data_IF_553363901100
#
_entry.id   IF_553363901100
#
_cell.length_a   1.000
_cell.length_b   1.000
_cell.length_c   1.000
_cell.angle_alpha   90.00
_cell.angle_beta   90.00
_cell.angle_gamma   90.00
#
_symmetry.space_group_name_H-M   'P 1'
#
loop_
_entity.id
_entity.type
_entity.pdbx_description
1 polymer ?
#
# COMPACT_ATOMS: atom_id res chain seq x y z
N UNK A 1 24.79 24.92 -22.56
CA UNK A 1 23.45 25.75 -21.88
C UNK A 1 22.04 24.19 -21.59
N UNK A 2 22.03 23.75 -20.88
CA UNK A 2 20.53 22.38 -20.90
C UNK A 2 19.89 23.24 -20.52
N UNK A 3 18.89 23.43 -22.13
CA UNK A 3 17.53 24.42 -22.26
C UNK A 3 16.89 23.62 -20.54
N UNK A 4 16.14 24.46 -19.75
CA UNK A 4 15.71 23.95 -18.87
C UNK A 4 13.94 23.50 -19.81
N UNK A 5 14.02 22.15 -19.79
CA UNK A 5 12.93 21.73 -20.29
C UNK A 5 11.22 22.71 -19.37
N UNK A 6 10.21 23.44 -19.90
CA UNK A 6 9.58 23.39 -19.09
C UNK A 6 8.40 22.30 -19.18
N UNK A 7 8.41 22.08 -17.81
CA UNK A 7 7.55 20.82 -17.84
C UNK A 7 6.29 21.45 -17.76
N UNK A 8 4.82 21.67 -18.53
CA UNK A 8 3.63 22.08 -18.27
C UNK A 8 2.90 21.37 -17.23
N UNK A 9 2.25 22.09 -16.38
CA UNK A 9 1.35 21.31 -15.21
C UNK A 9 1.08 20.23 -15.75
N UNK A 10 0.49 18.91 -15.02
CA UNK A 10 -0.36 18.04 -15.44
C UNK A 10 -1.63 18.28 -15.14
N UNK A 11 -2.60 17.46 -16.01
CA UNK A 11 -4.03 18.68 -15.85
C UNK A 11 -4.73 18.01 -14.33
N UNK A 12 -4.33 16.63 -14.14
CA UNK A 12 -4.53 16.03 -12.66
C UNK A 12 -4.30 17.13 -11.19
N UNK A 13 -3.40 17.21 -11.36
CA UNK A 13 -2.69 18.55 -10.56
C UNK A 13 -3.33 20.18 -10.35
N UNK A 14 -4.25 20.18 -11.41
CA UNK A 14 -5.27 21.15 -11.24
C UNK A 14 -6.57 21.13 -10.08
N UNK A 15 -6.54 20.09 -9.74
CA UNK A 15 -7.94 20.39 -9.03
C UNK A 15 -7.87 19.42 -7.60
N UNK A 16 -7.13 19.87 -6.95
CA UNK A 16 -6.99 19.10 -5.39
C UNK A 16 -6.24 19.75 -4.96
N UNK A 17 -6.34 19.96 -3.21
CA UNK A 17 -5.41 20.55 -1.92
C UNK A 17 -5.48 19.28 -1.38
N UNK A 18 -4.39 18.55 -0.88
CA UNK A 18 -3.84 17.24 -0.44
C UNK A 18 -3.72 17.93 1.46
N UNK A 19 -4.87 17.75 2.29
CA UNK A 19 -4.16 18.01 3.53
C UNK A 19 -4.07 16.85 4.52
N UNK A 20 -2.85 17.12 4.83
CA UNK A 20 -2.40 16.45 6.38
C UNK A 20 -3.30 16.43 7.18
N UNK A 21 -4.03 15.45 7.58
CA UNK A 21 -4.58 15.26 9.10
C UNK A 21 -4.47 14.70 10.32
N UNK A 22 -3.85 14.83 11.55
CA UNK A 22 -3.35 14.32 12.35
C UNK A 22 -4.46 13.32 13.21
N UNK A 23 -4.27 12.05 12.66
CA UNK A 23 -5.54 11.18 13.41
C UNK A 23 -4.55 9.98 14.32
N UNK A 24 -4.89 10.02 15.58
CA UNK A 24 -4.80 8.65 15.95
C UNK A 24 -5.39 7.25 16.12
N UNK A 25 -4.97 6.24 16.15
CA UNK A 25 -5.72 5.14 16.28
C UNK A 25 -5.30 4.43 17.89
N UNK A 26 -6.22 3.72 18.43
CA UNK A 26 -5.64 3.26 19.98
C UNK A 26 -6.25 1.56 19.41
N UNK A 27 -5.24 0.97 19.46
CA UNK A 27 -5.47 -0.34 19.14
C UNK A 27 -5.52 -1.56 20.34
N UNK A 28 -5.23 -0.66 21.89
CA UNK A 28 -5.13 -1.37 23.09
C UNK A 28 -6.00 -1.51 23.77
N UNK A 29 -7.23 -0.35 23.50
CA UNK A 29 -8.33 0.02 24.56
C UNK A 29 -9.64 -0.64 24.58
N UNK A 30 -9.49 -0.85 22.79
CA UNK A 30 -11.00 -2.09 22.71
C UNK A 30 -10.88 -3.15 22.72
N UNK A 31 -11.53 -4.65 23.45
CA UNK A 31 -11.51 -5.55 23.63
C UNK A 31 -10.16 -6.47 23.04
N UNK A 32 -9.64 -7.27 23.55
CA UNK A 32 -8.44 -8.00 22.51
C UNK A 32 -9.00 -8.19 21.59
N UNK A 33 -8.53 -7.47 20.25
CA UNK A 33 -8.90 -7.99 19.02
C UNK A 33 -8.55 -9.53 18.89
N UNK A 34 -9.71 -10.15 18.35
CA UNK A 34 -9.47 -12.01 18.11
C UNK A 34 -8.48 -11.80 16.98
N UNK A 35 -7.34 -12.28 17.20
CA UNK A 35 -6.26 -12.95 15.81
C UNK A 35 -6.94 -12.61 14.64
N UNK A 36 -8.15 -13.59 14.43
CA UNK A 36 -8.75 -13.26 12.95
C UNK A 36 -9.53 -12.64 12.51
N UNK A 37 -8.93 -11.21 12.88
CA UNK A 37 -9.89 -9.87 13.10
C UNK A 37 -11.24 -9.31 12.04
N UNK A 38 -10.83 -10.24 10.73
CA UNK A 38 -11.62 -10.00 9.60
C UNK A 38 -12.66 -11.20 9.93
N UNK A 39 -13.76 -10.82 11.07
CA UNK A 39 -15.35 -11.59 10.97
C UNK A 39 -14.62 -13.44 11.16
N UNK A 40 -13.20 -13.73 11.81
CA UNK A 40 -12.78 -14.94 11.97
C UNK A 40 -11.89 -15.46 10.69
N UNK A 41 -11.75 -14.87 9.58
CA UNK A 41 -11.37 -15.26 8.30
C UNK A 41 -9.88 -15.67 8.69
N UNK A 42 -9.41 -16.49 8.00
CA UNK A 42 -7.68 -16.45 8.63
C UNK A 42 -7.31 -16.17 7.15
N UNK A 43 -7.08 -15.81 6.32
CA UNK A 43 -6.74 -15.82 5.40
C UNK A 43 -7.02 -14.12 4.85
N UNK A 44 -7.75 -13.69 5.06
CA UNK A 44 -8.37 -12.05 5.16
C UNK A 44 -7.16 -11.59 6.11
N UNK A 45 -7.90 -12.44 7.41
CA UNK A 45 -6.69 -11.69 8.56
C UNK A 45 -5.17 -11.34 8.47
N UNK A 46 -4.79 -12.99 7.81
CA UNK A 46 -3.34 -12.88 7.03
C UNK A 46 -2.95 -11.50 6.51
N UNK A 47 -4.05 -11.70 5.04
CA UNK A 47 -3.58 -10.72 4.10
C UNK A 47 -3.63 -9.03 4.50
N UNK A 48 -4.66 -9.00 5.54
CA UNK A 48 -4.68 -7.74 5.76
C UNK A 48 -3.78 -7.20 7.16
N UNK A 49 -2.93 -8.12 7.50
CA UNK A 49 -1.55 -8.45 8.61
C UNK A 49 -0.26 -7.84 7.66
N UNK A 50 -0.47 -8.92 6.42
CA UNK A 50 0.44 -8.65 5.53
C UNK A 50 0.82 -7.56 4.95
N UNK A 51 -0.20 -6.82 4.64
CA UNK A 51 -0.07 -5.99 3.96
C UNK A 51 0.13 -4.86 4.81
N UNK A 52 -0.03 -4.75 6.24
CA UNK A 52 0.01 -3.40 7.32
C UNK A 52 1.45 -3.72 7.43
N UNK A 53 2.00 -4.88 7.26
CA UNK A 53 3.51 -4.92 7.49
C UNK A 53 4.52 -4.28 6.40
N UNK A 54 3.85 -4.56 5.55
CA UNK A 54 4.54 -3.67 4.68
C UNK A 54 4.30 -2.21 4.16
N UNK A 55 3.39 -1.46 4.50
CA UNK A 55 2.72 -0.23 4.38
C UNK A 55 3.83 0.84 4.78
N UNK A 56 4.32 1.26 6.54
CA UNK A 56 5.50 1.48 7.23
C UNK A 56 5.96 1.86 6.30
N UNK A 57 7.52 1.02 5.36
CA UNK A 57 8.62 1.38 4.32
C UNK A 57 8.29 1.45 3.45
N UNK A 58 6.95 1.05 2.57
CA UNK A 58 6.74 1.00 1.41
C UNK A 58 6.05 3.11 1.25
N UNK A 59 5.28 3.47 2.24
CA UNK A 59 5.31 4.92 2.50
C UNK A 59 6.31 6.02 2.84
N UNK A 60 7.15 5.15 3.30
CA UNK A 60 8.37 5.84 3.63
C UNK A 60 9.36 5.79 1.80
N UNK A 61 9.30 5.13 1.27
CA UNK A 61 9.61 4.55 0.31
C UNK A 61 9.08 5.28 -1.17
N UNK A 62 7.98 5.85 -1.16
CA UNK A 62 7.37 6.78 -1.66
C UNK A 62 7.44 7.84 -1.54
N UNK A 63 7.55 8.24 0.01
CA UNK A 63 7.94 9.59 0.43
C UNK A 63 9.85 10.04 -0.62
N UNK A 64 9.93 9.24 -0.17
CA UNK A 64 11.91 9.12 -0.77
C UNK A 64 11.91 9.11 -2.28
N UNK A 65 10.83 8.88 -3.37
CA UNK A 65 10.82 8.69 -4.30
C UNK A 65 10.26 9.97 -4.95
N UNK A 66 9.68 10.84 -3.86
CA UNK A 66 8.85 12.00 -4.66
C UNK A 66 10.37 12.93 -4.29
N UNK A 67 10.44 13.11 -3.11
CA UNK A 67 11.75 14.03 -2.91
C UNK A 67 12.64 13.68 -3.55
N UNK A 68 13.37 12.87 -3.81
CA UNK A 68 14.54 12.99 -4.88
C UNK A 68 13.91 14.07 -5.79
N UNK A 69 12.92 14.74 -6.77
CA UNK A 69 12.69 15.55 -7.47
C UNK A 69 11.86 16.70 -7.20
N UNK A 70 11.89 17.05 -5.96
CA UNK A 70 11.81 17.88 -5.00
C UNK A 70 11.75 19.69 -5.90
N UNK A 71 13.82 19.59 -5.60
CA UNK A 71 13.92 20.53 -6.52
C UNK A 71 13.48 20.59 -7.58
N UNK A 72 13.44 19.91 -8.73
CA UNK A 72 12.93 20.03 -9.83
C UNK A 72 12.04 20.43 -10.03
N UNK A 73 10.87 20.37 -9.04
CA UNK A 73 9.34 20.95 -8.92
C UNK A 73 9.52 22.18 -9.16
N UNK A 74 8.86 22.88 -10.25
CA UNK A 74 8.32 24.49 -9.94
C UNK A 74 7.17 24.42 -9.40
N UNK A 75 6.16 24.26 -10.02
CA UNK A 75 5.13 24.54 -10.48
C UNK A 75 4.51 24.69 -8.96
N UNK A 76 3.65 25.77 -8.17
CA UNK A 76 3.70 25.74 -7.14
C UNK A 76 2.24 24.92 -6.27
N UNK A 77 1.34 24.51 -7.38
CA UNK A 77 0.36 23.74 -7.14
C UNK A 77 0.97 22.29 -6.83
N UNK A 78 1.71 21.54 -7.99
CA UNK A 78 2.29 20.32 -7.25
C UNK A 78 3.15 20.75 -6.50
N UNK A 79 3.92 21.31 -5.93
CA UNK A 79 4.80 21.72 -4.84
C UNK A 79 4.17 21.67 -3.39
N UNK A 80 2.48 22.16 -3.37
CA UNK A 80 1.98 21.72 -2.09
C UNK A 80 1.15 20.83 -2.05
N UNK A 81 1.08 19.69 -3.01
CA UNK A 81 0.18 18.32 -3.33
C UNK A 81 1.64 17.73 -2.98
N UNK A 82 2.58 17.68 -3.43
CA UNK A 82 3.57 16.79 -2.65
C UNK A 82 4.05 17.31 -1.59
N UNK A 83 3.85 18.55 -0.46
CA UNK A 83 4.02 18.32 0.66
C UNK A 83 2.66 17.70 1.30
N UNK A 84 1.52 17.69 0.91
CA UNK A 84 0.35 17.34 1.26
C UNK A 84 0.47 15.76 1.63
N UNK A 85 0.96 14.84 0.04
CA UNK A 85 0.84 14.01 -0.02
C UNK A 85 2.53 13.28 1.05
N UNK A 86 3.47 14.06 1.60
CA UNK A 86 4.85 13.74 2.26
C UNK A 86 4.14 13.63 3.82
N UNK A 87 3.34 14.52 4.42
CA UNK A 87 2.41 14.74 5.54
C UNK A 87 1.54 13.27 5.65
N UNK A 88 0.75 12.75 4.56
CA UNK A 88 -0.28 12.19 4.71
C UNK A 88 0.53 10.79 5.02
N UNK A 89 1.19 10.14 3.92
CA UNK A 89 1.89 9.16 3.70
C UNK A 89 2.81 9.05 5.29
N UNK A 90 3.55 10.01 5.89
CA UNK A 90 4.13 9.85 7.01
C UNK A 90 3.10 9.42 7.97
N UNK A 91 1.79 10.02 7.91
CA UNK A 91 1.33 9.56 8.82
C UNK A 91 0.78 8.40 8.93
N UNK A 92 0.42 8.07 7.85
CA UNK A 92 -0.22 6.56 7.05
C UNK A 92 1.03 5.16 8.18
N UNK A 93 2.56 5.46 7.67
CA UNK A 93 3.36 4.97 8.04
C UNK A 93 3.47 5.05 9.30
N UNK A 94 2.93 5.69 10.43
CA UNK A 94 2.92 5.66 11.42
C UNK A 94 1.75 5.20 12.35
N UNK A 95 0.62 5.65 11.54
CA UNK A 95 -0.66 4.10 11.97
C UNK A 95 -0.45 3.28 11.76
N UNK A 96 0.38 2.74 10.82
CA UNK A 96 0.75 0.95 10.61
C UNK A 96 1.67 0.60 10.86
N UNK A 97 2.72 1.16 11.85
CA UNK A 97 2.98 1.01 12.71
C UNK A 97 2.15 0.58 13.76
N UNK A 98 1.58 1.34 14.47
CA UNK A 98 1.12 1.16 15.78
C UNK A 98 0.18 -0.01 15.56
N UNK A 99 -0.67 0.01 14.32
CA UNK A 99 -1.69 -1.83 14.17
C UNK A 99 0.09 -2.56 14.36
N UNK A 100 0.77 -2.75 13.86
CA UNK A 100 1.91 -3.93 13.44
C UNK A 100 2.25 -3.64 15.12
N UNK A 101 2.06 -3.46 16.04
CA UNK A 101 2.66 -3.73 17.43
C UNK A 101 1.29 -4.76 18.28
N UNK A 102 0.15 -4.02 17.75
CA UNK A 102 -1.06 -5.04 17.64
C UNK A 102 -0.94 -6.22 17.18
N UNK A 103 -0.68 -6.23 15.98
CA UNK A 103 -0.64 -7.71 15.71
C UNK A 103 0.16 -8.46 15.51
N UNK A 104 1.19 -8.17 15.80
CA UNK A 104 2.49 -9.13 16.44
C UNK A 104 2.14 -9.39 17.84
N UNK A 105 1.32 -8.90 18.93
CA UNK A 105 0.66 -9.42 19.89
C UNK A 105 -0.26 -10.46 19.81
N UNK A 106 -1.09 -10.34 18.84
CA UNK A 106 -1.90 -11.43 18.10
C UNK A 106 -1.07 -12.40 17.84
N UNK A 107 -0.27 -12.31 17.42
CA UNK A 107 1.05 -13.32 16.66
C UNK A 107 1.16 -13.44 15.30
N UNK A 108 0.73 -12.24 14.54
CA UNK A 108 1.13 -11.73 13.41
C UNK A 108 2.76 -11.57 13.45
N UNK A 109 3.64 -12.14 13.65
CA UNK A 109 5.27 -12.06 13.80
C UNK A 109 5.87 -11.71 12.52
N UNK A 110 5.08 -12.06 11.84
CA UNK A 110 5.68 -12.00 10.04
C UNK A 110 5.65 -10.01 9.73
N UNK A 111 4.81 -9.37 10.67
CA UNK A 111 4.35 -7.72 10.67
C UNK A 111 5.51 -7.00 10.74
N UNK A 112 6.75 -7.88 12.15
CA UNK A 112 7.48 -7.06 12.38
C UNK A 112 8.74 -7.47 11.66
N UNK A 113 9.31 -8.86 11.16
CA UNK A 113 9.80 -8.77 9.78
C UNK A 113 10.08 -8.20 8.34
N UNK A 114 8.75 -7.78 8.62
CA UNK A 114 8.14 -6.89 6.87
C UNK A 114 8.62 -5.38 7.30
N UNK A 115 8.30 -5.03 8.22
CA UNK A 115 9.08 -3.93 8.69
C UNK A 115 10.56 -3.42 8.98
N UNK A 116 11.23 -4.45 9.45
CA UNK A 116 12.73 -4.43 10.02
C UNK A 116 12.94 -5.30 8.70
N UNK A 117 13.02 -5.37 7.24
CA UNK A 117 13.64 -5.88 6.08
C UNK A 117 13.22 -4.55 5.72
N UNK A 118 11.87 -3.66 5.46
CA UNK A 118 11.91 -2.59 4.71
C UNK A 118 12.62 -1.36 5.30
N UNK A 119 12.52 -1.61 6.66
CA UNK A 119 13.64 -0.14 7.17
C UNK A 119 14.92 -0.40 6.96
N UNK A 120 15.49 -1.60 6.63
CA UNK A 120 16.50 -1.67 6.11
C UNK A 120 16.99 -1.13 4.26
N UNK A 121 15.87 -1.61 3.86
CA UNK A 121 15.93 -1.05 2.10
C UNK A 121 15.80 0.30 2.28
N UNK A 122 14.57 0.86 2.60
CA UNK A 122 14.72 2.50 2.90
C UNK A 122 15.71 2.99 3.55
N UNK A 123 16.63 2.99 4.59
CA UNK A 123 17.49 3.43 5.13
C UNK A 123 18.56 3.40 3.68
N UNK A 124 18.56 2.25 3.27
CA UNK A 124 19.67 2.28 1.79
C UNK A 124 19.50 2.98 0.96
N UNK A 125 17.97 3.61 0.44
CA UNK A 125 17.38 4.07 -0.44
C UNK A 125 17.74 5.48 -0.03
N UNK A 126 17.60 6.31 1.23
CA UNK A 126 18.00 7.37 1.69
C UNK A 126 19.46 7.74 2.19
N UNK A 127 20.31 6.86 2.00
CA UNK A 127 21.76 7.13 2.07
C UNK A 127 22.32 7.33 0.56
N UNK A 128 21.47 6.92 0.03
CA UNK A 128 21.99 6.83 -1.97
C UNK A 128 20.74 7.29 -2.47
N UNK A 129 20.17 8.60 -1.80
CA UNK A 129 19.40 8.98 -2.83
C UNK A 129 19.59 9.73 -3.85
N UNK A 130 20.50 11.30 -3.62
CA UNK A 130 21.12 11.66 -5.21
C UNK A 130 22.26 11.09 -5.88
N UNK A 131 22.85 9.73 -5.10
CA UNK A 131 23.75 8.74 -5.60
C UNK A 131 23.55 8.04 -6.74
N UNK A 132 22.24 7.37 -6.71
CA UNK A 132 21.55 6.12 -7.56
C UNK A 132 21.22 7.14 -8.86
N UNK A 133 21.30 6.32 -10.31
CA UNK A 133 21.42 7.07 -11.31
C UNK A 133 19.81 7.52 -11.01
N UNK A 134 19.97 8.21 -12.59
CA UNK A 134 18.34 9.10 -12.92
C UNK A 134 17.48 8.59 -13.15
N UNK A 135 17.74 7.09 -14.15
CA UNK A 135 16.82 6.30 -14.01
C UNK A 135 16.28 5.12 -13.69
N UNK A 136 17.26 5.07 -12.62
CA UNK A 136 16.55 4.21 -11.49
C UNK A 136 15.75 4.80 -10.51
N UNK A 137 16.05 6.15 -10.41
CA UNK A 137 15.05 6.84 -9.42
C UNK A 137 13.90 7.14 -10.00
N UNK A 138 13.99 7.27 -11.09
CA UNK A 138 12.31 7.31 -12.37
C UNK A 138 11.73 6.26 -12.09
N UNK A 139 12.63 5.38 -12.36
CA UNK A 139 11.73 3.88 -12.13
C UNK A 139 11.26 3.66 -10.65
N UNK A 140 12.12 3.87 -9.28
CA UNK A 140 11.35 3.95 -7.99
C UNK A 140 9.89 5.23 -8.17
N UNK A 141 10.23 6.38 -8.61
CA UNK A 141 8.62 7.03 -9.26
C UNK A 141 7.72 6.72 -9.65
N UNK A 142 7.77 5.99 -10.78
CA UNK A 142 7.18 5.16 -11.44
C UNK A 142 6.23 4.10 -10.95
N UNK A 143 7.27 3.22 -9.78
CA UNK A 143 6.60 2.18 -9.43
C UNK A 143 5.30 2.75 -8.04
N UNK A 144 6.50 3.85 -7.57
CA UNK A 144 5.01 4.37 -6.70
C UNK A 144 4.23 5.00 -7.06
N UNK A 145 3.85 5.44 -8.35
CA UNK A 145 2.75 5.97 -8.96
C UNK A 145 2.02 4.75 -9.20
N UNK A 146 2.70 3.60 -9.75
CA UNK A 146 1.49 2.42 -10.17
C UNK A 146 1.03 1.71 -8.27
N UNK A 147 1.65 1.64 -7.55
CA UNK A 147 1.45 1.19 -6.19
C UNK A 147 -0.01 2.13 -5.21
N UNK A 148 0.49 3.49 -5.46
CA UNK A 148 -0.45 4.08 -5.12
C UNK A 148 -1.96 4.51 -6.29
N UNK A 149 -1.50 4.07 -7.34
CA UNK A 149 -3.41 3.19 -8.35
C UNK A 149 -3.77 2.45 -7.46
N UNK A 150 -2.55 1.32 -7.31
CA UNK A 150 -3.32 0.22 -7.12
C UNK A 150 -4.17 0.22 -5.06
N UNK A 151 -3.43 0.63 -4.16
CA UNK A 151 -3.85 1.26 -3.12
C UNK A 151 -5.15 2.00 -3.09
N UNK A 152 -5.07 3.23 -4.02
CA UNK A 152 -6.51 3.64 -4.38
C UNK A 152 -7.60 2.90 -4.83
N UNK A 153 -7.14 1.84 -5.46
CA UNK A 153 -8.63 0.88 -6.39
C UNK A 153 -8.79 0.08 -5.35
N UNK A 154 -7.90 -0.76 -4.46
CA UNK A 154 -8.39 -1.25 -3.68
C UNK A 154 -8.89 -0.68 -2.45
N UNK A 155 -8.39 0.44 -1.80
CA UNK A 155 -9.45 1.54 -0.73
C UNK A 155 -11.19 1.59 -1.42
N UNK A 156 -11.04 2.06 -2.70
CA UNK A 156 -12.61 2.41 -3.10
C UNK A 156 -12.95 1.06 -3.10
N UNK A 157 -12.79 0.04 -3.49
CA UNK A 157 -13.44 -1.45 -3.49
C UNK A 157 -13.55 -1.67 -1.92
N UNK A 158 -12.74 -1.66 -0.97
CA UNK A 158 -12.82 -1.97 0.57
C UNK A 158 -14.36 -0.91 0.72
N UNK A 159 -13.89 0.32 0.59
CA UNK A 159 -14.72 1.41 0.98
C UNK A 159 -16.54 1.05 0.74
N UNK A 160 -16.65 0.93 -0.80
CA UNK A 160 -17.99 0.70 -1.49
C UNK A 160 -18.52 -0.53 -1.17
N UNK A 161 -17.66 -1.28 -0.92
CA UNK A 161 -18.53 -2.60 -0.62
C UNK A 161 -18.70 -3.28 0.55
N UNK A 162 -20.24 -3.55 0.73
CA UNK A 162 -21.02 -4.01 1.75
C UNK A 162 -20.53 -5.01 2.72
N UNK A 163 -20.50 -6.08 2.21
CA UNK A 163 -19.53 -7.41 2.73
C UNK A 163 -18.08 -7.27 3.19
N UNK A 164 -17.97 -6.34 2.54
CA UNK A 164 -16.29 -6.47 3.48
C UNK A 164 -15.82 -5.45 4.27
N UNK A 165 -16.65 -3.99 4.27
CA UNK A 165 -17.22 -3.01 5.28
C UNK A 165 -17.41 -4.42 6.69
N UNK A 166 -18.35 -5.11 6.61
CA UNK A 166 -19.03 -5.99 7.32
C UNK A 166 -18.28 -6.63 8.03
N UNK A 167 -17.16 -7.03 7.22
CA UNK A 167 -16.23 -7.99 7.87
C UNK A 167 -15.26 -7.51 8.14
N UNK A 168 -14.71 -6.31 8.30
CA UNK A 168 -13.82 -5.61 9.37
C UNK A 168 -14.23 -5.39 10.36
N UNK A 169 -14.55 -6.61 11.44
CA UNK A 169 -15.25 -6.94 12.48
C UNK A 169 -14.66 -5.72 13.72
N UNK A 170 -13.27 -5.42 13.64
CA UNK A 170 -12.49 -4.58 14.90
C UNK A 170 -12.99 -3.24 14.56
N UNK A 171 -13.92 -2.18 15.60
CA UNK A 171 -13.44 -1.22 14.78
C UNK A 171 -12.86 -0.34 14.50
N UNK A 172 -11.62 -0.28 15.28
CA UNK A 172 -10.60 0.25 15.49
C UNK A 172 -9.63 0.18 14.28
N UNK A 173 -9.60 -0.83 13.77
CA UNK A 173 -8.94 -1.26 12.21
C UNK A 173 -9.47 -1.22 11.28
N UNK A 174 -11.06 -1.02 11.33
CA UNK A 174 -11.35 -0.69 10.40
C UNK A 174 -11.50 0.58 9.87
N UNK A 175 -12.31 1.55 11.18
CA UNK A 175 -11.57 3.26 11.13
C UNK A 175 -10.16 3.35 10.81
N UNK A 176 -9.07 2.95 10.60
CA UNK A 176 -7.80 3.29 10.67
C UNK A 176 -7.98 2.72 8.93
N UNK A 177 -8.16 1.48 8.49
CA UNK A 177 -8.09 1.16 7.20
C UNK A 177 -8.72 2.16 6.53
N UNK A 178 -10.18 2.29 6.82
CA UNK A 178 -11.01 3.38 5.84
C UNK A 178 -10.40 4.71 5.75
N UNK A 179 -10.13 5.20 6.96
CA UNK A 179 -9.46 6.68 7.21
C UNK A 179 -8.45 6.57 5.90
N UNK A 180 -7.26 5.77 6.07
CA UNK A 180 -6.05 5.40 4.98
C UNK A 180 -6.59 5.17 3.50
N UNK A 181 -7.81 4.58 3.29
CA UNK A 181 -8.46 4.42 2.29
C UNK A 181 -8.89 5.53 1.60
N UNK A 182 -9.29 6.54 2.46
CA UNK A 182 -9.71 7.79 2.05
C UNK A 182 -8.95 8.85 1.38
N UNK A 183 -7.87 8.72 2.35
CA UNK A 183 -6.23 9.25 2.30
C UNK A 183 -5.93 8.83 0.67
N UNK A 184 -5.69 7.83 0.47
CA UNK A 184 -4.85 7.45 -0.69
C UNK A 184 -5.71 8.07 -1.80
N UNK A 185 -7.26 7.97 -1.82
CA UNK A 185 -8.29 8.45 -2.96
C UNK A 185 -8.23 9.35 -3.30
N UNK A 186 -7.36 10.29 -2.28
CA UNK A 186 -7.32 12.37 -2.50
C UNK A 186 -5.86 12.14 -3.26
N UNK A 187 -4.45 11.63 -3.23
CA UNK A 187 -3.55 11.80 -3.51
C UNK A 187 -3.18 10.58 -4.35
N UNK A 188 -3.49 9.79 -4.65
CA UNK A 188 -3.41 8.85 -5.90
C UNK A 188 -2.59 9.60 -7.29
N UNK A 189 -2.83 10.75 -7.22
CA UNK A 189 -2.12 10.93 -8.94
C UNK A 189 -0.85 11.87 -8.67
N UNK A 190 -0.49 11.93 -7.48
CA UNK A 190 0.73 13.04 -6.89
C UNK A 190 2.24 12.18 -7.39
N UNK A 191 2.12 11.12 -7.32
CA UNK A 191 3.34 10.14 -7.83
C UNK A 191 3.37 10.18 -9.45
N UNK A 192 2.60 10.42 -9.93
CA UNK A 192 1.65 10.11 -11.28
C UNK A 192 1.96 11.66 -12.09
N UNK A 193 1.76 12.46 -11.21
CA UNK A 193 1.79 13.96 -11.98
C UNK A 193 3.59 13.92 -11.01
N UNK A 194 4.18 14.10 -10.47
CA UNK A 194 5.78 14.18 -9.94
C UNK A 194 6.04 13.60 -11.28
N UNK A 195 6.17 11.98 -11.43
CA UNK A 195 6.51 10.92 -12.55
C UNK A 195 6.61 12.23 -14.22
N UNK A 196 5.69 12.39 -14.33
CA UNK A 196 5.03 12.90 -15.76
C UNK A 196 6.29 14.29 -15.99
N UNK A 197 5.76 15.49 -14.70
CA UNK A 197 6.52 16.37 -14.58
C UNK A 197 8.22 16.70 -14.65
N UNK A 198 8.91 14.88 -14.35
CA UNK A 198 10.17 14.75 -14.06
C UNK A 198 10.33 14.11 -15.47
N UNK A 199 9.75 14.11 -16.53
CA UNK A 199 9.75 13.49 -17.73
C UNK A 199 9.73 12.34 -18.30
N UNK A 200 9.21 11.68 -17.00
CA UNK A 200 9.36 9.94 -17.20
C UNK A 200 8.28 9.32 -18.39
N UNK A 201 8.31 8.29 -19.06
CA UNK A 201 8.45 7.94 -20.43
C UNK A 201 6.83 6.45 -19.90
N UNK A 202 6.42 6.89 -21.31
CA UNK A 202 5.07 6.32 -20.85
C UNK A 202 5.60 4.47 -21.11
N UNK A 203 6.09 4.23 -21.78
CA UNK A 203 6.99 2.65 -21.46
C UNK A 203 7.27 2.40 -20.16
N UNK A 204 8.00 2.92 -19.63
CA UNK A 204 7.97 2.85 -18.14
C UNK A 204 6.95 2.82 -17.12
N UNK A 205 6.21 3.58 -17.12
CA UNK A 205 4.47 3.59 -16.63
C UNK A 205 4.24 2.50 -16.75
N UNK A 206 3.90 2.11 -18.19
CA UNK A 206 3.27 0.77 -18.38
C UNK A 206 3.98 -0.87 -17.60
N UNK A 207 5.33 -0.70 -18.13
CA UNK A 207 5.92 -2.00 -17.68
C UNK A 207 6.14 -1.62 -16.09
N UNK A 208 6.10 -0.71 -14.69
CA UNK A 208 5.91 -0.69 -13.72
C UNK A 208 4.97 -1.28 -13.51
N UNK A 209 3.94 -0.47 -13.82
CA UNK A 209 2.43 -0.80 -13.38
C UNK A 209 2.31 -2.73 -13.84
N UNK A 210 2.51 -3.04 -14.73
CA UNK A 210 2.33 -4.75 -15.57
C UNK A 210 3.39 -5.56 -14.60
N UNK A 211 4.94 -4.52 -13.69
CA UNK A 211 5.09 -5.88 -12.99
C UNK A 211 4.89 -5.49 -11.57
N UNK A 212 4.15 -4.48 -11.04
CA UNK A 212 3.91 -4.51 -9.42
C UNK A 212 2.17 -5.20 -9.72
N UNK A 213 1.75 -5.55 -10.89
CA UNK A 213 0.47 -6.21 -10.51
C UNK A 213 0.71 -7.52 -10.84
N UNK A 214 2.15 -7.89 -11.68
CA UNK A 214 2.70 -9.04 -11.57
C UNK A 214 2.96 -9.45 -9.92
N UNK A 215 3.64 -9.16 -9.35
CA UNK A 215 4.12 -8.88 -8.09
C UNK A 215 2.74 -9.34 -7.23
N UNK A 216 1.49 -8.79 -7.27
CA UNK A 216 0.45 -8.96 -6.32
C UNK A 216 0.48 -10.19 -7.01
N UNK A 217 -0.63 -10.78 -8.30
CA UNK A 217 -0.95 -11.88 -8.38
C UNK A 217 -0.30 -13.39 -8.55
N UNK A 218 1.23 -13.20 -8.73
CA UNK A 218 1.91 -14.75 -8.38
C UNK A 218 1.70 -14.83 -7.86
N UNK A 219 1.84 -14.70 -6.03
CA UNK A 219 1.64 -15.19 -4.77
C UNK A 219 0.05 -16.57 -5.03
N UNK A 220 -0.82 -15.20 -5.43
CA UNK A 220 -2.38 -15.86 -5.26
C UNK A 220 -2.24 -17.11 -6.05
N UNK A 221 -2.15 -17.22 -7.43
CA UNK A 221 -1.89 -18.10 -8.25
C UNK A 221 -0.83 -19.97 -7.79
N UNK A 222 -0.04 -19.38 -7.30
CA UNK A 222 0.77 -20.67 -6.59
C UNK A 222 0.07 -20.81 -5.38
N UNK A 223 -0.81 -20.35 -4.67
CA UNK A 223 -1.68 -20.79 -3.57
C UNK A 223 -2.74 -21.75 -4.00
N UNK A 224 -3.52 -21.14 -5.03
CA UNK A 224 -4.22 -21.53 -5.57
C UNK A 224 -4.53 -23.68 -6.00
N UNK A 225 -2.96 -23.56 -6.77
CA UNK A 225 -2.76 -24.64 -7.20
C UNK A 225 -1.89 -25.80 -6.45
N UNK A 226 -2.30 -25.32 -5.25
CA UNK A 226 -1.56 -26.21 -4.00
C UNK A 226 -2.97 -27.17 -3.34
N UNK A 227 -4.16 -26.55 -3.33
CA UNK A 227 -5.28 -27.14 -3.10
C UNK A 227 -6.27 -27.95 -4.11
N UNK A 228 -5.29 -29.00 -4.01
CA UNK A 228 -6.16 -30.39 -4.80
C UNK A 228 -6.19 -30.98 -3.97
N UNK A 229 -7.29 -31.53 -3.60
CA UNK A 229 -8.13 -32.25 -2.27
C UNK A 229 -6.81 -33.84 -2.06
N UNK A 230 -6.71 -33.61 -1.39
CA UNK A 230 -5.99 -35.42 -1.13
C UNK A 230 -7.18 -36.40 -0.86
N UNK A 231 -7.47 -37.05 -1.97
CA UNK A 231 -8.55 -38.52 -1.90
C UNK A 231 -7.58 -39.26 -1.26
N UNK A 232 -7.83 -39.37 -0.20
CA UNK A 232 -7.73 -40.81 0.62
C UNK A 232 -7.86 -41.71 0.25
N UNK A 233 -7.38 -42.66 0.34
CA UNK A 233 -7.83 -44.33 -0.31
C UNK A 233 -8.77 -44.81 0.58
N UNK A 234 -9.51 -44.91 0.95
CA UNK A 234 -10.63 -45.26 2.16
C UNK A 234 -11.38 -44.89 2.65
N UNK A 235 -12.63 -44.51 2.27
CA UNK A 235 -13.72 -44.17 2.58
C UNK A 235 -15.35 -45.03 2.43
N UNK A 236 -16.02 -45.80 3.46
CA UNK A 236 -16.71 -47.13 3.09
C UNK A 236 -18.10 -46.87 2.64
N UNK A 237 -18.59 -48.38 2.21
CA UNK A 237 -19.95 -48.04 1.21
C UNK A 237 -20.96 -47.66 2.62
N UNK A 238 -22.00 -46.60 2.05
CA UNK A 238 -23.12 -46.82 2.27
C UNK A 238 -24.12 -48.04 1.91
N UNK A 239 -24.97 -48.71 3.24
CA UNK A 239 -26.24 -49.96 3.02
C UNK A 239 -26.91 -48.79 2.83
N UNK A 240 -27.97 -48.76 2.45
CA UNK A 240 -29.08 -48.19 3.30
C UNK A 240 -29.88 -49.44 3.83
N UNK A 241 -30.87 -49.11 5.08
CA UNK A 241 -31.49 -49.94 6.00
C UNK A 241 -33.39 -48.79 5.52
N UNK A 242 -34.05 -49.77 4.89
CA UNK A 242 -35.55 -49.56 4.88
C UNK A 242 -36.00 -51.00 4.65
N UNK A 243 -37.10 -50.81 5.23
CA UNK A 243 -38.07 -51.96 5.27
C UNK A 243 -37.66 -53.20 5.76
#
# INVERSE_FOLDING_TARGET
MRTKKDYSRPQSAVMRAIRTRRIAFSFHNAAPSKRHFVAGDIAMSHLVALMSGGFPSGEESFILAVRRYRNQITDPVLKNQVAGFIGQEMNHGMQHRNLNVELVRMGYWVTRLLDALGTRFVNRMKDNLYRIPNTVAKLALANTAAVEHLTAVLGEKALTTPWLQERLSDPEVRAMLNWHAIEEMEHKAVAFDVYRYVGGSERMRILSMAGMLALLWVPLIFSSSQSLPIRGPGGTRSTPYAA
#
